data_IF_993740091777
#
_entry.id   IF_993740091777
#
_cell.length_a   1.000
_cell.length_b   1.000
_cell.length_c   1.000
_cell.angle_alpha   90.00
_cell.angle_beta   90.00
_cell.angle_gamma   90.00
#
_symmetry.space_group_name_H-M   'P 1'
#
loop_
_entity.id
_entity.type
_entity.pdbx_description
1 polymer ?
#
# COMPACT_ATOMS: atom_id res chain seq x y z
N UNK A 1 -50.73 -11.98 -25.19
CA UNK A 1 -50.29 -12.36 -23.53
C UNK A 1 -48.71 -12.59 -23.60
N UNK A 2 -48.27 -11.78 -22.27
CA UNK A 2 -46.99 -11.94 -22.12
C UNK A 2 -46.67 -12.84 -21.18
N UNK A 3 -45.55 -13.98 -21.51
CA UNK A 3 -44.92 -14.34 -20.95
C UNK A 3 -44.71 -13.92 -19.82
N UNK A 4 -44.57 -13.89 -18.43
CA UNK A 4 -43.48 -13.59 -17.94
C UNK A 4 -42.62 -14.84 -16.95
N UNK A 5 -41.19 -14.77 -17.11
CA UNK A 5 -40.09 -15.66 -16.61
C UNK A 5 -40.17 -15.15 -15.40
N UNK A 6 -40.41 -15.84 -14.31
CA UNK A 6 -40.17 -15.15 -12.36
C UNK A 6 -39.02 -16.11 -12.44
N UNK A 7 -37.41 -15.87 -12.35
CA UNK A 7 -36.82 -16.50 -12.22
C UNK A 7 -35.84 -15.63 -11.15
N UNK A 8 -35.83 -15.66 -9.27
CA UNK A 8 -35.18 -16.01 -8.41
C UNK A 8 -33.93 -14.60 -8.29
N UNK A 9 -34.54 -13.47 -8.01
CA UNK A 9 -32.84 -12.94 -7.06
C UNK A 9 -31.83 -12.99 -7.12
N UNK A 10 -31.26 -12.69 -8.79
CA UNK A 10 -29.60 -12.31 -9.08
C UNK A 10 -30.38 -11.01 -9.43
N UNK A 11 -29.11 -10.35 -8.81
CA UNK A 11 -28.66 -8.87 -9.17
C UNK A 11 -28.10 -8.99 -10.40
N UNK A 12 -28.59 -8.47 -11.13
CA UNK A 12 -27.83 -8.01 -12.29
C UNK A 12 -26.85 -6.79 -12.52
N UNK A 13 -25.46 -6.96 -12.35
CA UNK A 13 -24.72 -5.92 -12.23
C UNK A 13 -24.74 -5.60 -13.76
N UNK A 14 -24.86 -4.03 -14.12
CA UNK A 14 -24.84 -3.22 -15.31
C UNK A 14 -23.31 -3.14 -15.76
N UNK A 15 -23.34 -3.40 -17.07
CA UNK A 15 -21.99 -3.26 -17.63
C UNK A 15 -21.10 -1.77 -17.59
N UNK A 16 -21.42 -0.82 -17.10
CA UNK A 16 -21.04 0.23 -16.33
C UNK A 16 -20.01 -0.23 -14.98
N UNK A 17 -20.61 -1.18 -14.38
CA UNK A 17 -20.24 -1.50 -12.56
C UNK A 17 -19.32 -2.61 -12.91
N UNK A 18 -19.07 -3.26 -14.39
CA UNK A 18 -17.94 -4.03 -14.87
C UNK A 18 -16.48 -3.67 -15.12
N UNK A 19 -17.05 -2.47 -15.77
CA UNK A 19 -15.48 -1.26 -16.54
C UNK A 19 -15.17 -0.65 -15.32
N UNK A 20 -15.92 -0.57 -14.39
CA UNK A 20 -15.12 0.66 -13.58
C UNK A 20 -14.77 0.13 -12.22
N UNK A 21 -14.60 -1.46 -11.82
CA UNK A 21 -13.56 -2.37 -11.07
C UNK A 21 -12.35 -2.33 -12.27
N UNK A 22 -12.24 -2.65 -13.48
CA UNK A 22 -11.63 -2.77 -14.10
C UNK A 22 -10.12 -1.57 -14.55
N UNK A 23 -10.68 -0.37 -14.27
CA UNK A 23 -10.07 0.85 -13.91
C UNK A 23 -9.93 1.36 -12.62
N UNK A 24 -10.18 0.43 -11.32
CA UNK A 24 -9.90 0.70 -10.03
C UNK A 24 -8.43 0.01 -9.74
N UNK A 25 -8.23 -1.46 -10.75
CA UNK A 25 -6.78 -2.08 -10.81
C UNK A 25 -5.28 -1.78 -10.99
N UNK A 26 -5.77 -0.98 -11.98
CA UNK A 26 -4.42 -0.31 -12.85
C UNK A 26 -4.15 0.89 -11.45
N UNK A 27 -3.78 0.77 -10.61
CA UNK A 27 -2.40 1.49 -9.60
C UNK A 27 -1.14 0.86 -9.75
N UNK A 28 -0.54 1.96 -10.69
CA UNK A 28 0.76 1.38 -10.63
C UNK A 28 1.71 1.89 -9.99
N UNK A 29 2.02 0.50 -8.92
CA UNK A 29 3.07 1.29 -8.09
C UNK A 29 4.39 0.77 -8.75
N UNK A 30 5.33 1.67 -7.92
CA UNK A 30 7.13 1.72 -8.05
C UNK A 30 7.77 1.10 -7.14
N UNK A 31 9.05 0.36 -7.19
CA UNK A 31 9.84 0.23 -6.63
C UNK A 31 10.47 1.65 -6.00
N UNK A 32 10.19 1.08 -4.49
CA UNK A 32 10.96 2.03 -4.02
C UNK A 32 12.28 2.83 -4.05
N UNK A 33 13.18 1.80 -4.54
CA UNK A 33 14.82 2.07 -5.10
C UNK A 33 15.15 2.30 -6.45
N UNK A 34 14.18 1.74 -7.21
CA UNK A 34 14.53 2.26 -8.31
C UNK A 34 13.62 2.65 -9.35
N UNK A 35 12.56 2.99 -8.44
CA UNK A 35 11.32 3.45 -9.24
C UNK A 35 10.62 2.61 -10.90
N UNK A 36 11.23 1.44 -11.06
CA UNK A 36 10.63 0.30 -11.38
C UNK A 36 9.46 0.48 -11.34
N UNK A 37 7.98 0.13 -12.46
CA UNK A 37 6.70 0.17 -12.41
C UNK A 37 6.88 -1.68 -11.85
N UNK A 38 6.23 -2.14 -11.11
CA UNK A 38 5.89 -3.24 -10.27
C UNK A 38 4.31 -3.17 -10.09
N UNK A 39 4.22 -4.57 -9.69
CA UNK A 39 2.55 -5.24 -9.48
C UNK A 39 2.69 -5.49 -8.01
N UNK A 40 0.93 -5.09 -7.64
CA UNK A 40 0.50 -5.51 -6.43
C UNK A 40 1.57 -6.61 -5.45
N UNK A 41 1.37 -7.71 -6.10
CA UNK A 41 2.14 -9.27 -5.73
C UNK A 41 3.47 -9.12 -5.68
N UNK A 42 4.16 -8.21 -6.23
CA UNK A 42 5.51 -8.11 -6.24
C UNK A 42 6.19 -8.39 -4.94
N UNK A 43 7.00 -8.71 -4.19
CA UNK A 43 7.71 -8.81 -3.52
C UNK A 43 9.24 -8.29 -3.51
N UNK A 44 9.90 -8.89 -4.51
CA UNK A 44 11.31 -8.38 -5.22
C UNK A 44 10.87 -7.83 -6.30
N UNK A 45 11.71 -6.33 -6.52
CA UNK A 45 11.83 -5.69 -7.95
C UNK A 45 13.18 -6.60 -8.69
N UNK A 46 12.20 -7.06 -9.79
CA UNK A 46 12.99 -7.72 -10.65
C UNK A 46 14.37 -6.66 -11.56
N UNK A 47 14.54 -5.39 -11.64
CA UNK A 47 15.20 -5.13 -11.91
C UNK A 47 16.44 -4.71 -11.11
N UNK A 48 16.36 -4.21 -9.98
CA UNK A 48 16.77 -3.41 -8.89
C UNK A 48 17.74 -4.71 -7.48
N UNK A 49 16.98 -5.93 -7.57
CA UNK A 49 16.54 -7.11 -7.04
C UNK A 49 16.20 -6.94 -5.37
N UNK A 50 15.78 -5.91 -5.24
CA UNK A 50 15.84 -4.97 -3.88
C UNK A 50 14.11 -5.64 -3.26
N UNK A 51 13.92 -5.89 -1.98
CA UNK A 51 12.98 -6.42 -1.93
C UNK A 51 11.85 -4.85 -1.72
N UNK A 52 10.71 -5.43 -2.32
CA UNK A 52 9.76 -3.70 -2.11
C UNK A 52 8.43 -4.07 -0.63
N UNK A 53 9.36 -2.72 -0.18
CA UNK A 53 8.75 -2.10 1.45
C UNK A 53 7.05 -2.50 0.93
N UNK A 54 6.28 -2.78 1.37
CA UNK A 54 4.71 -3.08 2.14
C UNK A 54 4.57 -2.04 3.34
N UNK A 55 3.20 -1.62 3.41
CA UNK A 55 2.97 -1.06 4.65
C UNK A 55 1.62 -1.81 5.34
N UNK A 56 2.49 -1.87 6.74
CA UNK A 56 1.90 -2.54 7.73
C UNK A 56 0.58 -2.71 7.99
N UNK A 57 -0.03 -0.96 8.03
CA UNK A 57 -1.24 -0.58 7.92
C UNK A 57 -1.95 -1.11 7.26
N UNK A 58 -2.02 -0.57 5.66
CA UNK A 58 -2.71 -0.55 4.22
C UNK A 58 -3.04 -1.72 3.35
N UNK A 59 -1.38 -2.62 3.85
CA UNK A 59 -1.28 -3.90 2.82
C UNK A 59 -0.56 -3.50 1.48
N UNK A 60 -0.36 -2.34 1.00
CA UNK A 60 -0.08 -1.67 0.00
C UNK A 60 1.72 -1.82 -0.15
N UNK A 61 2.15 -1.98 -1.40
CA UNK A 61 3.95 -1.54 -1.72
C UNK A 61 3.65 -0.29 -1.54
N UNK A 62 4.98 0.55 -1.58
CA UNK A 62 5.16 1.56 -0.62
C UNK A 62 5.55 2.15 -1.81
N UNK A 63 5.49 3.23 -3.05
CA UNK A 63 5.92 3.61 -4.17
C UNK A 63 7.31 4.49 -4.02
N UNK A 64 8.04 4.71 -5.10
CA UNK A 64 9.00 6.02 -5.04
C UNK A 64 8.44 7.25 -4.76
N UNK A 65 9.42 7.86 -4.01
CA UNK A 65 8.54 9.16 -3.53
C UNK A 65 7.50 9.08 -2.35
N UNK A 66 7.02 8.06 -1.76
CA UNK A 66 6.11 8.21 -0.29
C UNK A 66 6.72 8.54 0.78
N UNK A 67 6.65 8.99 1.58
CA UNK A 67 7.20 9.00 2.86
C UNK A 67 7.05 7.98 3.69
N UNK A 68 7.84 7.28 4.10
CA UNK A 68 8.18 6.18 4.83
C UNK A 68 8.18 6.27 5.92
N UNK A 69 7.54 5.71 7.32
CA UNK A 69 7.77 5.95 8.39
C UNK A 69 8.38 4.79 8.85
N UNK A 70 9.78 4.73 9.79
CA UNK A 70 10.12 3.02 9.98
C UNK A 70 10.14 3.33 11.66
N UNK A 71 9.88 2.42 12.30
CA UNK A 71 9.48 1.90 13.75
C UNK A 71 10.95 1.88 13.80
N UNK A 72 11.56 2.75 15.71
CA UNK A 72 12.95 2.28 15.55
C UNK A 72 13.42 1.39 16.62
N UNK A 73 11.56 0.65 17.14
CA UNK A 73 11.86 -0.56 18.19
C UNK A 73 11.99 -2.19 17.17
N UNK A 74 11.07 -2.14 16.08
CA UNK A 74 11.10 -3.59 15.38
C UNK A 74 11.20 -3.28 13.46
N UNK A 75 11.62 -2.09 13.10
CA UNK A 75 12.04 -1.65 12.00
C UNK A 75 10.73 -1.62 11.06
N UNK A 76 9.74 -2.24 11.18
CA UNK A 76 8.41 -2.17 10.49
C UNK A 76 7.82 -0.66 10.14
N UNK A 77 7.67 -0.68 8.55
CA UNK A 77 8.16 0.09 7.24
C UNK A 77 6.29 0.41 7.21
N UNK A 78 5.91 1.26 7.34
CA UNK A 78 4.85 2.15 6.73
C UNK A 78 4.70 3.27 6.04
N UNK A 79 3.57 3.13 5.10
CA UNK A 79 3.38 5.33 5.21
C UNK A 79 3.00 5.88 6.02
N UNK A 80 3.88 7.05 6.06
CA UNK A 80 4.38 7.91 7.34
C UNK A 80 2.73 8.37 8.32
N UNK A 81 1.87 8.97 7.40
CA UNK A 81 0.76 9.08 7.23
C UNK A 81 -0.02 7.82 8.02
N UNK A 82 0.16 7.10 7.48
CA UNK A 82 -1.05 6.12 8.16
C UNK A 82 -0.17 5.38 9.97
N UNK A 83 0.93 5.16 9.56
CA UNK A 83 1.91 5.31 10.82
C UNK A 83 1.55 6.01 11.57
N UNK A 84 1.62 7.23 11.14
CA UNK A 84 1.61 8.85 12.68
C UNK A 84 -0.13 8.78 12.74
N UNK A 85 -0.74 8.06 12.22
CA UNK A 85 -2.61 8.34 12.45
C UNK A 85 -2.29 7.31 13.83
N UNK A 86 -2.48 5.66 13.39
CA UNK A 86 -2.04 4.59 14.28
C UNK A 86 -1.59 5.19 15.30
N UNK A 87 -0.10 5.66 15.53
CA UNK A 87 0.75 5.80 16.74
C UNK A 87 -0.09 7.09 17.77
N UNK A 88 -0.50 8.03 16.77
CA UNK A 88 -1.44 9.43 17.17
C UNK A 88 -2.65 8.50 18.21
N UNK A 89 -3.30 7.77 17.65
CA UNK A 89 -4.58 7.10 18.54
C UNK A 89 -4.06 6.09 19.24
N UNK A 90 -3.44 4.87 18.90
CA UNK A 90 -2.99 3.73 19.88
C UNK A 90 -1.94 3.86 20.68
N UNK A 91 -0.94 4.68 20.36
CA UNK A 91 -0.18 4.99 21.28
C UNK A 91 1.36 4.14 20.92
N UNK A 92 0.94 2.81 20.12
CA UNK A 92 1.93 1.78 19.79
C UNK A 92 1.84 1.01 18.44
N UNK A 93 2.96 0.82 18.21
CA UNK A 93 3.45 0.20 16.90
C UNK A 93 2.17 -0.77 16.61
N UNK A 94 1.58 -1.03 15.46
CA UNK A 94 0.47 -1.71 14.34
C UNK A 94 1.25 -3.41 14.48
N UNK A 95 2.97 -3.35 14.62
CA UNK A 95 3.41 -4.76 13.92
C UNK A 95 4.26 -5.22 15.24
N UNK A 96 4.93 -4.56 16.67
CA UNK A 96 5.06 -5.19 17.23
C UNK A 96 4.50 -4.78 18.62
N UNK A 97 3.53 -4.00 18.53
CA UNK A 97 2.89 -4.12 19.77
C UNK A 97 2.96 -2.95 21.50
N UNK A 98 4.63 -2.48 20.72
CA UNK A 98 5.26 -1.77 21.64
C UNK A 98 4.65 -0.37 21.41
N UNK A 99 5.01 0.09 22.98
CA UNK A 99 4.25 1.32 23.13
C UNK A 99 5.62 2.62 22.48
N UNK A 100 5.27 3.45 21.38
CA UNK A 100 6.10 4.18 20.85
C UNK A 100 6.18 5.46 20.90
N UNK A 101 6.56 6.74 21.21
CA UNK A 101 5.91 8.08 20.95
C UNK A 101 6.09 7.86 19.55
N UNK A 102 5.67 9.50 19.66
CA UNK A 102 4.81 10.13 18.10
C UNK A 102 6.84 9.95 17.63
N UNK A 103 7.51 11.12 18.38
CA UNK A 103 9.14 11.38 18.01
C UNK A 103 9.95 9.99 17.14
N UNK A 104 9.63 8.74 18.05
CA UNK A 104 9.86 7.62 17.86
C UNK A 104 9.65 7.15 16.48
N UNK A 105 8.86 7.55 15.16
CA UNK A 105 8.96 7.42 14.17
C UNK A 105 10.14 8.06 12.80
N UNK A 106 10.86 7.31 12.38
CA UNK A 106 12.12 7.95 11.56
C UNK A 106 11.74 7.61 10.13
N UNK A 107 11.73 9.10 9.52
CA UNK A 107 11.50 9.19 8.16
C UNK A 107 12.70 8.87 7.51
N UNK A 108 12.27 7.89 6.60
CA UNK A 108 13.72 7.10 5.65
C UNK A 108 12.88 8.45 4.64
N UNK A 109 14.07 9.23 4.24
CA UNK A 109 14.12 10.08 3.18
C UNK A 109 15.43 9.38 2.47
N UNK A 110 15.53 8.86 1.41
CA UNK A 110 16.60 8.04 0.31
C UNK A 110 16.91 9.52 -0.77
N UNK A 111 17.95 10.36 -0.03
CA UNK A 111 18.72 10.73 -1.28
C UNK A 111 19.17 10.21 -2.38
N UNK A 112 18.63 10.49 -3.20
CA UNK A 112 19.41 9.76 -4.65
C UNK A 112 21.29 9.77 -4.55
N UNK A 113 21.90 9.16 -4.12
CA UNK A 113 23.45 9.19 -4.66
C UNK A 113 23.20 9.01 -6.39
N UNK A 114 23.17 9.83 -7.12
CA UNK A 114 23.45 10.21 -8.88
C UNK A 114 25.08 9.97 -8.79
N UNK A 115 25.44 9.18 -8.72
CA UNK A 115 26.86 8.79 -8.99
C UNK A 115 26.85 9.11 -10.63
N UNK A 116 28.54 9.76 -11.06
CA UNK A 116 28.86 10.96 -12.06
C UNK A 116 29.31 10.19 -13.11
#
# INVERSE_FOLDING_TARGET
MPVVIVISSRRIRTRKEILKREAAISKAYSCNDCGYPINKETTLCEDCGKEVVRCVVCKLPISFGDAIGQCSLCEAKAHLTHMQDWVSKQKKCPQCLQEIPLDSIVQIIKEDKKDK
#
